data_IF_353788427496
#
_entry.id   IF_353788427496
#
_cell.length_a   1.000
_cell.length_b   1.000
_cell.length_c   1.000
_cell.angle_alpha   90.00
_cell.angle_beta   90.00
_cell.angle_gamma   90.00
#
_symmetry.space_group_name_H-M   'P 1'
#
loop_
_entity.id
_entity.type
_entity.pdbx_description
1 polymer ?
#
# COMPACT_ATOMS: atom_id res chain seq x y z
N UNK A 1 5.28 12.47 -5.86
CA UNK A 1 4.81 13.73 -5.00
C UNK A 1 4.09 13.30 -3.94
N UNK A 2 5.19 14.05 -2.91
CA UNK A 2 4.99 13.58 -1.50
C UNK A 2 4.01 14.69 -1.07
N UNK A 3 2.84 14.33 -0.03
CA UNK A 3 1.90 14.63 0.91
C UNK A 3 2.46 15.46 2.45
N UNK A 4 2.66 16.92 2.48
CA UNK A 4 3.55 17.11 3.63
C UNK A 4 1.93 18.30 4.38
N UNK A 5 1.64 17.93 5.75
CA UNK A 5 0.76 18.63 6.65
C UNK A 5 1.80 19.43 7.45
N UNK A 6 1.45 20.70 7.07
CA UNK A 6 2.18 22.16 8.24
C UNK A 6 0.62 22.56 8.89
N UNK A 7 1.38 22.89 10.35
CA UNK A 7 -0.18 23.16 11.04
C UNK A 7 0.40 23.55 12.79
N UNK A 8 -0.20 24.73 13.17
CA UNK A 8 0.51 25.21 14.65
C UNK A 8 -0.49 24.47 15.78
N UNK A 9 -0.19 23.92 16.34
CA UNK A 9 -0.94 23.65 16.92
C UNK A 9 -0.45 23.58 19.01
N UNK A 10 -1.56 23.32 19.84
CA UNK A 10 -1.24 22.94 21.39
C UNK A 10 -1.13 21.71 21.60
N UNK A 11 -0.44 21.67 22.76
CA UNK A 11 -0.35 20.39 23.64
C UNK A 11 -1.48 19.12 23.33
N UNK A 12 -2.60 19.69 23.70
CA UNK A 12 -4.11 19.09 23.47
C UNK A 12 -4.36 18.64 22.07
N UNK A 13 -3.71 19.23 21.24
CA UNK A 13 -3.82 19.00 19.28
C UNK A 13 -5.14 20.02 18.56
N UNK A 14 -5.62 21.08 19.42
CA UNK A 14 -6.44 22.30 19.35
C UNK A 14 -5.44 22.76 18.55
N UNK A 15 -5.97 23.64 17.20
CA UNK A 15 -5.91 24.14 16.28
C UNK A 15 -6.53 25.76 16.64
N UNK A 16 -6.08 26.93 16.73
CA UNK A 16 -6.51 27.61 17.40
C UNK A 16 -5.69 29.26 16.86
N UNK A 17 -6.41 29.87 15.74
CA UNK A 17 -5.86 31.38 15.03
C UNK A 17 -5.73 32.10 15.99
N UNK A 18 -6.27 32.41 17.54
CA UNK A 18 -5.63 33.33 18.03
C UNK A 18 -4.40 33.31 18.65
N UNK A 19 -3.30 31.96 19.37
CA UNK A 19 -2.27 31.33 19.64
C UNK A 19 -1.73 31.76 18.11
N UNK A 20 -2.24 31.33 16.75
CA UNK A 20 -1.22 31.22 15.89
C UNK A 20 -0.59 32.72 15.34
N UNK A 21 -1.93 33.92 15.23
CA UNK A 21 -1.35 35.11 14.97
C UNK A 21 0.06 35.90 15.73
N UNK A 22 0.68 35.43 16.75
CA UNK A 22 1.94 35.60 17.49
C UNK A 22 3.10 34.95 17.63
N UNK A 23 3.34 33.72 16.75
CA UNK A 23 4.60 33.24 16.74
C UNK A 23 5.16 33.72 15.46
N UNK A 24 6.44 35.35 15.82
CA UNK A 24 6.62 35.12 14.96
C UNK A 24 7.85 34.24 13.68
N UNK A 25 8.35 33.34 14.71
CA UNK A 25 9.23 32.41 14.42
C UNK A 25 8.47 31.18 13.31
N UNK A 26 7.19 30.94 13.90
CA UNK A 26 6.61 30.13 13.37
C UNK A 26 5.94 30.28 11.90
N UNK A 27 5.95 31.96 11.64
CA UNK A 27 5.57 32.24 10.24
C UNK A 27 6.84 32.12 9.62
N UNK A 28 7.94 32.16 10.13
CA UNK A 28 9.57 32.02 9.46
C UNK A 28 9.49 30.57 8.82
N UNK A 29 9.39 30.00 9.96
CA UNK A 29 9.41 28.57 9.65
C UNK A 29 8.29 27.80 8.69
N UNK A 30 6.89 28.13 8.81
CA UNK A 30 5.83 28.04 7.43
C UNK A 30 6.17 28.60 5.93
N UNK A 31 6.98 29.98 5.96
CA UNK A 31 7.63 30.78 4.97
C UNK A 31 8.75 29.54 4.76
N UNK A 32 9.72 28.80 5.02
CA UNK A 32 10.92 27.87 4.45
C UNK A 32 10.16 26.93 3.83
N UNK A 33 9.42 25.99 4.77
CA UNK A 33 8.94 25.05 3.85
C UNK A 33 7.92 25.00 3.08
N UNK A 34 7.30 26.28 2.79
CA UNK A 34 6.43 26.62 1.81
C UNK A 34 6.70 27.08 0.50
N UNK A 35 7.39 28.11 0.42
CA UNK A 35 8.06 28.70 -0.81
C UNK A 35 8.09 28.15 -1.51
N UNK A 36 8.02 28.40 -3.14
CA UNK A 36 7.70 27.57 -4.76
C UNK A 36 7.26 26.43 -4.78
N UNK A 37 6.44 25.95 -3.64
CA UNK A 37 5.78 24.89 -3.30
C UNK A 37 4.30 25.18 -3.45
N UNK A 38 3.70 24.27 -3.40
CA UNK A 38 2.11 23.89 -3.35
C UNK A 38 1.58 24.13 -2.67
N UNK A 39 0.33 24.69 -2.05
CA UNK A 39 -0.14 25.10 -0.56
C UNK A 39 -1.55 24.95 -1.21
N UNK A 40 -2.44 23.80 -0.13
CA UNK A 40 -3.64 23.44 -0.69
C UNK A 40 -4.44 23.65 1.02
N UNK A 41 -5.41 24.28 0.82
CA UNK A 41 -6.39 24.56 1.73
C UNK A 41 -7.71 24.87 1.85
N UNK A 42 -8.08 24.98 2.76
CA UNK A 42 -9.85 24.80 2.82
C UNK A 42 -10.31 26.24 3.07
N UNK A 43 -11.43 26.63 1.89
CA UNK A 43 -12.36 27.70 2.19
C UNK A 43 -11.95 29.10 2.96
N UNK A 44 -12.19 28.75 4.44
CA UNK A 44 -12.18 29.41 5.70
C UNK A 44 -10.88 29.85 6.14
N UNK A 45 -9.80 29.15 5.83
CA UNK A 45 -8.49 28.96 5.74
C UNK A 45 -7.80 30.51 4.80
N UNK A 46 -8.68 30.37 3.91
CA UNK A 46 -8.12 31.33 2.60
C UNK A 46 -8.79 32.55 2.69
N UNK A 47 -10.15 32.50 3.29
CA UNK A 47 -10.97 34.30 3.97
C UNK A 47 -10.00 34.55 4.95
N UNK A 48 -9.59 33.81 5.88
CA UNK A 48 -8.62 34.75 6.75
C UNK A 48 -7.49 34.88 7.07
N UNK A 49 -6.83 34.16 5.51
CA UNK A 49 -5.31 34.92 5.11
C UNK A 49 -5.94 35.93 3.90
N UNK A 50 -6.71 36.35 3.42
CA UNK A 50 -7.67 37.25 2.84
C UNK A 50 -6.66 37.76 1.03
N UNK A 51 -5.71 36.88 0.85
CA UNK A 51 -4.92 36.58 -0.12
C UNK A 51 -4.47 35.67 -0.50
N UNK A 52 -3.94 35.40 -1.81
CA UNK A 52 -3.03 33.93 -1.96
C UNK A 52 -1.53 34.57 -1.09
N UNK A 53 -0.90 33.37 -0.62
CA UNK A 53 0.31 33.60 -0.29
C UNK A 53 1.43 33.66 -1.61
N UNK A 54 2.04 34.67 -1.46
CA UNK A 54 3.05 34.90 -2.29
C UNK A 54 4.13 33.64 -2.70
N UNK A 55 4.73 34.17 -3.89
CA UNK A 55 5.22 32.71 -4.59
C UNK A 55 5.23 31.02 -4.20
N UNK A 56 3.58 31.33 -4.42
CA UNK A 56 3.23 29.22 -3.61
C UNK A 56 1.98 29.71 -5.38
N UNK A 57 1.89 28.31 -5.49
CA UNK A 57 0.24 28.02 -6.57
C UNK A 57 -0.20 27.73 -5.04
N UNK A 58 -1.28 28.60 -5.23
CA UNK A 58 -2.56 28.64 -3.84
C UNK A 58 -3.73 27.64 -4.30
N UNK A 59 -3.66 26.54 -4.15
CA UNK A 59 -5.52 25.71 -4.43
C UNK A 59 -5.96 25.64 -3.45
N UNK A 60 -7.38 25.95 -3.36
CA UNK A 60 -8.70 26.53 -2.68
C UNK A 60 -10.06 25.13 -2.77
N UNK A 61 -9.55 24.11 -2.07
CA UNK A 61 -10.28 23.26 -1.37
C UNK A 61 -11.84 24.00 -0.73
N UNK A 62 -13.01 23.61 -2.04
CA UNK A 62 -14.24 24.22 -1.63
C UNK A 62 -15.32 23.28 -2.15
N UNK A 63 -16.84 22.82 -1.72
CA UNK A 63 -17.96 22.48 -1.73
C UNK A 63 -18.69 23.81 -2.58
N UNK A 64 -18.34 24.90 -2.61
CA UNK A 64 -19.00 25.90 -3.31
C UNK A 64 -18.43 26.72 -4.89
N UNK A 65 -19.85 25.62 -5.48
CA UNK A 65 -18.92 26.15 -7.16
C UNK A 65 -18.97 27.77 -7.23
N UNK A 66 -18.20 27.83 -8.14
CA UNK A 66 -17.91 29.05 -8.58
C UNK A 66 -16.84 30.35 -7.88
N UNK A 67 -16.70 29.86 -6.43
CA UNK A 67 -15.88 30.46 -5.16
C UNK A 67 -14.93 31.58 -5.68
N UNK A 68 -15.17 32.96 -5.54
CA UNK A 68 -14.28 33.95 -6.15
C UNK A 68 -12.87 34.29 -4.89
N UNK A 69 -12.06 32.92 -5.57
CA UNK A 69 -10.48 32.77 -5.31
C UNK A 69 -9.57 33.79 -6.14
N UNK A 70 -9.75 34.94 -6.44
CA UNK A 70 -8.50 35.35 -7.50
C UNK A 70 -7.22 34.87 -7.07
N UNK A 71 -6.45 34.20 -7.73
CA UNK A 71 -5.30 34.02 -7.99
C UNK A 71 -5.21 32.82 -7.41
N UNK A 72 -5.71 31.99 -6.79
CA UNK A 72 -5.76 30.86 -6.66
C UNK A 72 -6.95 30.23 -7.54
N UNK A 73 -6.43 28.83 -7.37
CA UNK A 73 -6.87 27.61 -8.42
C UNK A 73 -7.89 26.91 -7.56
N UNK A 74 -9.21 26.97 -7.93
CA UNK A 74 -10.54 26.56 -6.62
C UNK A 74 -10.28 25.16 -7.48
N UNK A 75 -10.85 24.30 -6.32
CA UNK A 75 -11.17 22.81 -6.71
C UNK A 75 -12.14 22.21 -5.82
N UNK A 76 -12.43 21.16 -6.32
CA UNK A 76 -14.19 20.41 -5.52
C UNK A 76 -13.71 19.33 -5.00
N UNK A 77 -12.35 18.47 -5.31
CA UNK A 77 -12.16 17.27 -4.57
C UNK A 77 -10.89 17.23 -4.00
N UNK A 78 -10.51 16.36 -3.34
CA UNK A 78 -8.95 15.99 -2.72
C UNK A 78 -8.05 15.70 -3.85
N UNK A 79 -8.66 14.39 -5.05
CA UNK A 79 -8.07 14.41 -6.26
C UNK A 79 -7.88 15.56 -7.02
N UNK A 80 -8.46 16.33 -7.08
CA UNK A 80 -8.19 17.69 -8.31
C UNK A 80 -7.82 18.22 -7.75
N UNK A 81 -7.21 18.60 -6.30
CA UNK A 81 -6.24 19.64 -5.87
C UNK A 81 -4.94 19.01 -6.15
N UNK A 82 -4.73 17.33 -6.12
CA UNK A 82 -3.77 16.90 -6.10
C UNK A 82 -2.68 16.66 -7.58
N UNK A 83 -3.82 16.63 -8.58
CA UNK A 83 -3.97 16.51 -9.76
C UNK A 83 -3.05 18.48 -10.27
N UNK A 84 -4.11 19.42 -9.99
CA UNK A 84 -3.31 20.59 -10.23
C UNK A 84 -1.91 21.15 -8.87
N UNK A 85 -1.90 20.07 -8.74
CA UNK A 85 -0.15 20.19 -7.22
C UNK A 85 0.74 20.79 -8.27
N UNK A 86 0.88 20.21 -9.04
CA UNK A 86 1.88 20.52 -10.11
C UNK A 86 3.47 20.58 -9.36
N UNK A 87 3.94 19.98 -8.24
CA UNK A 87 5.27 20.68 -7.30
C UNK A 87 5.09 18.92 -6.79
N UNK A 88 6.81 18.81 -6.40
CA UNK A 88 7.31 17.68 -5.99
C UNK A 88 6.76 17.20 -4.55
N UNK A 89 6.58 18.60 -3.49
CA UNK A 89 6.18 18.53 -2.26
C UNK A 89 5.00 19.90 -2.44
N UNK A 90 3.90 18.97 -1.42
CA UNK A 90 2.70 19.68 -1.81
C UNK A 90 2.52 20.11 0.04
N UNK A 91 1.88 21.20 -0.21
CA UNK A 91 1.72 21.58 2.11
C UNK A 91 0.26 21.33 1.63
N UNK A 92 -0.01 20.88 3.04
CA UNK A 92 -1.57 20.83 3.23
C UNK A 92 -1.44 22.20 4.63
N UNK A 93 -2.46 23.06 4.64
CA UNK A 93 -2.19 24.12 5.44
C UNK A 93 -3.80 24.18 6.26
N UNK A 94 -4.41 23.45 5.85
CA UNK A 94 -5.86 23.28 6.90
C UNK A 94 -6.83 23.80 6.23
N UNK A 95 -7.75 24.02 6.39
CA UNK A 95 -8.17 23.95 8.17
C UNK A 95 -8.68 22.63 8.73
N UNK A 96 -8.99 22.84 9.72
CA UNK A 96 -9.17 20.68 9.97
C UNK A 96 -10.11 19.74 9.08
N UNK A 97 -11.21 20.46 8.55
CA UNK A 97 -11.24 19.01 7.40
C UNK A 97 -10.38 18.93 6.73
N UNK A 98 -10.11 19.50 6.00
CA UNK A 98 -8.92 19.57 5.04
C UNK A 98 -6.99 18.69 5.36
N UNK A 99 -6.83 19.21 6.82
CA UNK A 99 -6.28 18.11 7.36
C UNK A 99 -6.56 16.44 7.67
N UNK A 100 -7.92 16.61 7.93
CA UNK A 100 -8.61 15.38 8.30
C UNK A 100 -8.18 14.35 6.92
N UNK A 101 -8.86 15.05 5.62
CA UNK A 101 -8.98 14.40 4.81
C UNK A 101 -7.73 13.93 3.76
N UNK A 102 -6.97 14.54 4.17
CA UNK A 102 -5.57 14.07 3.84
C UNK A 102 -4.60 13.70 4.58
N UNK A 103 -4.66 13.54 6.32
CA UNK A 103 -4.09 12.87 7.46
C UNK A 103 -3.63 11.83 6.71
N UNK A 104 -4.57 10.61 6.28
CA UNK A 104 -3.79 8.63 6.39
C UNK A 104 -2.94 9.00 4.89
N UNK A 105 -3.12 10.05 4.25
CA UNK A 105 -2.20 10.24 2.42
C UNK A 105 -0.63 11.25 3.04
N UNK A 106 -1.00 11.58 4.14
CA UNK A 106 0.32 12.06 4.77
C UNK A 106 1.89 11.75 4.48
N UNK A 107 2.99 12.42 3.90
CA UNK A 107 4.19 11.54 3.86
C UNK A 107 4.67 12.45 5.42
N UNK A 108 4.60 13.57 5.78
CA UNK A 108 5.19 14.44 7.01
C UNK A 108 4.18 15.12 7.78
N UNK A 109 4.53 15.14 8.84
CA UNK A 109 3.99 16.35 9.23
C UNK A 109 5.43 17.35 10.14
N UNK A 110 5.06 18.46 9.65
CA UNK A 110 5.94 19.49 9.86
C UNK A 110 4.99 20.17 10.70
N UNK A 111 5.19 20.19 12.56
CA UNK A 111 4.50 20.98 13.55
C UNK A 111 4.52 21.75 14.63
N UNK A 112 4.53 22.70 14.94
CA UNK A 112 4.68 23.86 15.55
C UNK A 112 3.61 23.62 16.69
N UNK A 113 3.99 22.94 17.80
CA UNK A 113 3.69 22.45 18.75
C UNK A 113 3.64 23.61 20.45
N UNK A 114 2.70 23.83 20.36
CA UNK A 114 2.61 25.11 21.46
C UNK A 114 2.81 24.36 22.81
N UNK A 115 3.23 24.52 23.87
CA UNK A 115 3.19 23.56 25.05
C UNK A 115 2.50 24.33 26.22
N UNK A 116 0.87 24.67 25.86
CA UNK A 116 -0.25 24.81 26.40
C UNK A 116 -1.32 24.30 25.95
N UNK A 117 -2.42 23.89 27.04
CA UNK A 117 -3.33 23.10 26.72
C UNK A 117 -4.50 24.38 26.21
N UNK A 118 -5.52 24.07 25.04
CA UNK A 118 -6.29 25.24 24.67
C UNK A 118 -7.58 24.50 24.74
N UNK A 119 -8.80 25.21 24.80
CA UNK A 119 -9.95 25.14 24.68
C UNK A 119 -10.56 25.43 23.51
N UNK A 120 -11.25 24.24 22.50
CA UNK A 120 -11.49 24.82 21.01
C UNK A 120 -11.91 23.77 20.60
N UNK A 121 -12.99 23.69 19.59
CA UNK A 121 -13.62 22.64 18.98
C UNK A 121 -13.29 22.50 17.63
N UNK A 122 -11.69 22.83 17.15
CA UNK A 122 -10.61 22.29 15.90
C UNK A 122 -9.79 21.65 16.40
N UNK A 123 -9.57 20.64 15.61
CA UNK A 123 -8.27 19.31 16.36
C UNK A 123 -7.81 19.32 14.98
N UNK A 124 -5.97 18.76 14.99
CA UNK A 124 -5.61 18.07 14.29
C UNK A 124 -5.84 16.36 14.41
N UNK A 125 -6.04 15.23 13.18
CA UNK A 125 -5.82 13.57 14.09
C UNK A 125 -4.81 14.03 15.00
N UNK A 126 -5.04 12.75 15.90
CA UNK A 126 -4.06 12.19 17.33
C UNK A 126 -2.81 11.72 16.31
N UNK A 127 -1.69 12.00 16.67
CA UNK A 127 -0.10 11.74 16.33
C UNK A 127 -0.51 10.21 17.13
N UNK A 128 -0.16 9.05 15.89
CA UNK A 128 -0.30 7.93 16.94
C UNK A 128 1.22 7.52 16.65
N UNK A 129 1.71 6.93 17.79
CA UNK A 129 3.27 6.47 17.08
C UNK A 129 3.92 5.16 16.52
N UNK A 130 2.49 4.41 16.55
CA UNK A 130 2.64 2.95 15.60
C UNK A 130 2.68 3.90 14.15
N UNK A 131 2.23 4.99 13.90
CA UNK A 131 1.90 5.55 12.20
C UNK A 131 3.14 6.36 12.16
N UNK A 132 3.56 7.33 13.14
CA UNK A 132 4.50 8.72 13.02
C UNK A 132 6.04 8.26 13.76
N UNK A 133 7.16 8.66 13.22
CA UNK A 133 8.54 8.68 14.15
C UNK A 133 8.34 10.07 13.92
N UNK A 134 8.92 10.60 15.03
CA UNK A 134 9.65 12.21 15.36
C UNK A 134 10.96 11.76 14.69
N UNK A 135 10.91 12.58 13.74
CA UNK A 135 12.57 13.00 12.97
C UNK A 135 13.26 13.95 13.28
N UNK A 136 12.30 14.98 13.99
CA UNK A 136 13.77 15.93 15.00
C UNK A 136 12.57 16.97 15.91
N UNK A 137 12.94 17.41 16.57
CA UNK A 137 12.65 18.66 17.44
C UNK A 137 13.26 19.58 17.96
N UNK A 138 13.23 20.69 17.64
CA UNK A 138 13.55 21.99 17.82
C UNK A 138 13.15 22.54 18.83
N UNK A 139 13.14 23.12 19.94
CA UNK A 139 12.66 23.72 21.68
C UNK A 139 12.79 24.99 21.61
N UNK A 140 11.74 25.92 21.75
CA UNK A 140 12.08 27.13 21.95
C UNK A 140 11.45 28.07 23.02
N UNK A 141 11.98 28.42 24.30
CA UNK A 141 11.66 28.95 25.31
C UNK A 141 10.00 30.47 24.74
N UNK A 142 9.98 30.79 25.70
CA UNK A 142 9.07 31.70 25.80
C UNK A 142 9.36 32.83 25.94
N UNK A 143 8.93 34.05 25.08
CA UNK A 143 9.83 35.78 25.05
C UNK A 143 8.63 36.65 24.44
N UNK A 144 8.95 37.11 24.57
CA UNK A 144 7.68 38.52 24.22
C UNK A 144 7.67 38.82 22.88
N UNK A 145 8.76 38.09 21.79
CA UNK A 145 8.24 38.40 20.21
C UNK A 145 7.74 37.29 19.85
N UNK A 146 6.99 35.99 21.28
CA UNK A 146 6.52 34.77 20.65
C UNK A 146 5.76 34.50 21.53
N UNK A 147 4.73 35.17 21.99
CA UNK A 147 3.61 35.37 22.40
C UNK A 147 3.70 34.97 23.69
N UNK A 148 4.78 35.06 24.52
CA UNK A 148 4.97 34.25 25.76
C UNK A 148 4.54 32.49 26.26
N UNK A 149 4.64 32.14 24.83
CA UNK A 149 4.86 30.68 24.88
C UNK A 149 5.54 29.78 24.43
N UNK A 150 6.11 28.35 25.09
CA UNK A 150 7.49 27.74 25.01
C UNK A 150 6.58 27.01 23.66
N UNK A 151 7.64 26.55 22.13
CA UNK A 151 7.20 25.91 21.40
C UNK A 151 8.14 25.02 21.27
N UNK A 152 7.73 24.15 20.20
CA UNK A 152 7.98 23.29 19.35
C UNK A 152 8.43 23.44 18.08
N UNK A 153 9.25 23.49 17.28
CA UNK A 153 9.39 22.64 15.73
C UNK A 153 9.52 21.33 15.78
N UNK A 154 8.05 20.51 14.92
CA UNK A 154 8.62 19.16 15.47
C UNK A 154 8.02 18.48 13.78
N UNK A 155 9.41 17.40 13.45
CA UNK A 155 8.79 16.82 12.41
C UNK A 155 8.45 15.48 12.53
N UNK A 156 7.73 15.24 12.36
CA UNK A 156 7.24 13.58 11.89
C UNK A 156 7.68 13.05 10.57
N UNK A 157 8.10 12.35 10.43
CA UNK A 157 8.08 11.41 9.03
C UNK A 157 7.15 10.45 9.15
N UNK A 158 6.23 9.33 8.19
CA UNK A 158 5.61 8.45 8.64
C UNK A 158 6.36 7.26 8.76
N UNK A 159 6.45 6.63 9.18
CA UNK A 159 7.01 5.08 10.06
C UNK A 159 7.04 4.33 9.02
N UNK A 160 7.56 4.10 8.29
CA UNK A 160 8.41 3.29 7.10
C UNK A 160 9.13 1.94 7.20
N UNK A 161 8.89 0.93 7.31
CA UNK A 161 9.79 -0.36 7.63
C UNK A 161 10.85 -0.16 6.51
N UNK A 162 11.84 0.04 7.03
CA UNK A 162 13.10 0.69 6.25
C UNK A 162 13.75 -0.68 5.81
N UNK A 163 13.80 -1.21 4.35
CA UNK A 163 14.56 -2.30 3.88
C UNK A 163 13.59 -3.77 4.26
N UNK A 164 12.79 -3.19 4.29
CA UNK A 164 11.16 -4.11 4.51
C UNK A 164 10.51 -4.92 3.02
N UNK A 165 9.48 -5.83 3.07
CA UNK A 165 8.57 -6.04 2.49
C UNK A 165 6.98 -6.30 3.12
N UNK A 166 6.07 -5.34 2.96
CA UNK A 166 4.70 -5.91 3.19
C UNK A 166 4.00 -6.79 1.81
N UNK A 167 3.63 -7.99 3.34
CA UNK A 167 3.00 -9.00 1.98
C UNK A 167 1.49 -9.22 2.21
N UNK A 168 0.82 -8.75 1.31
CA UNK A 168 -0.48 -8.47 1.17
C UNK A 168 -1.15 -9.81 0.90
N UNK A 169 -1.18 -11.03 1.32
CA UNK A 169 -1.95 -12.22 1.31
C UNK A 169 -3.24 -12.46 1.16
N UNK A 170 -3.83 -12.64 0.23
CA UNK A 170 -5.54 -12.42 0.37
C UNK A 170 -6.25 -14.12 0.61
N UNK A 171 -7.24 -13.79 1.38
CA UNK A 171 -7.99 -14.93 1.89
C UNK A 171 -9.52 -14.92 2.22
N UNK A 172 -9.99 -15.95 1.98
CA UNK A 172 -12.01 -16.69 1.98
C UNK A 172 -12.15 -17.53 2.12
N UNK A 173 -12.66 -17.67 3.42
CA UNK A 173 -13.03 -19.25 4.30
C UNK A 173 -11.94 -20.40 3.47
N UNK A 174 -10.42 -20.21 4.20
CA UNK A 174 -9.86 -21.73 3.35
C UNK A 174 -8.65 -21.81 4.59
N UNK A 175 -9.12 -21.85 5.74
CA UNK A 175 -8.26 -21.53 7.22
C UNK A 175 -7.36 -22.96 6.83
N UNK A 176 -7.46 -23.92 6.42
CA UNK A 176 -6.43 -24.70 6.74
C UNK A 176 -5.27 -24.70 5.50
N UNK A 177 -5.69 -24.30 4.12
CA UNK A 177 -4.64 -23.46 3.14
C UNK A 177 -4.10 -22.99 3.69
N UNK A 178 -4.66 -21.26 4.19
CA UNK A 178 -4.58 -20.09 4.99
C UNK A 178 -3.06 -20.95 5.82
N UNK A 179 -3.61 -21.61 7.04
CA UNK A 179 -2.79 -21.88 7.94
C UNK A 179 -1.18 -22.35 7.14
N UNK A 180 -1.21 -23.27 6.32
CA UNK A 180 -0.01 -24.42 5.41
C UNK A 180 0.92 -22.89 4.91
N UNK A 181 0.09 -22.10 4.36
CA UNK A 181 0.50 -20.84 3.91
C UNK A 181 1.02 -19.67 4.38
N UNK A 182 1.04 -19.87 5.71
CA UNK A 182 0.94 -18.68 7.04
C UNK A 182 2.56 -19.85 7.93
N UNK A 183 2.26 -20.95 7.53
CA UNK A 183 3.69 -21.37 7.92
C UNK A 183 4.40 -21.50 6.73
N UNK A 184 4.31 -21.20 5.46
CA UNK A 184 5.36 -21.14 4.62
C UNK A 184 6.18 -19.62 4.40
N UNK A 185 5.22 -18.81 4.82
CA UNK A 185 5.63 -17.41 5.54
C UNK A 185 6.92 -17.72 6.57
N UNK A 186 6.06 -17.92 7.54
CA UNK A 186 6.96 -18.35 8.90
C UNK A 186 8.76 -19.15 8.57
N UNK A 187 8.79 -19.75 7.43
CA UNK A 187 9.53 -20.28 7.38
C UNK A 187 10.71 -19.60 6.51
N UNK A 188 10.19 -18.55 5.93
CA UNK A 188 11.29 -17.41 5.24
C UNK A 188 12.53 -17.30 5.81
N UNK A 189 13.63 -17.21 4.91
CA UNK A 189 14.95 -16.89 5.36
C UNK A 189 15.42 -14.94 5.60
N UNK A 190 14.83 -14.57 4.82
CA UNK A 190 14.65 -13.15 5.22
C UNK A 190 13.37 -12.73 5.95
N UNK A 191 13.65 -11.71 7.41
CA UNK A 191 12.53 -12.14 8.43
C UNK A 191 12.36 -10.46 8.67
N UNK A 192 12.57 -9.51 7.56
CA UNK A 192 12.18 -7.62 7.93
C UNK A 192 10.73 -7.61 7.13
N UNK A 193 9.94 -8.38 7.28
CA UNK A 193 8.55 -8.03 6.44
C UNK A 193 7.03 -7.61 7.60
N UNK A 194 6.49 -7.47 7.11
CA UNK A 194 5.08 -7.89 8.11
C UNK A 194 4.03 -8.47 6.69
N UNK A 195 3.32 -8.98 7.27
CA UNK A 195 2.07 -9.61 6.64
C UNK A 195 0.30 -8.76 6.92
N UNK A 196 0.10 -8.47 5.69
CA UNK A 196 -1.38 -7.77 5.55
C UNK A 196 -2.31 -9.07 4.95
N UNK A 197 -2.87 -9.84 6.11
CA UNK A 197 -4.17 -10.30 5.90
C UNK A 197 -5.39 -10.07 4.74
N UNK A 198 -5.81 -10.00 4.05
CA UNK A 198 -6.63 -9.86 3.28
C UNK A 198 -7.83 -10.50 2.77
N UNK A 199 -8.40 -10.14 4.28
CA UNK A 199 -9.83 -11.27 4.16
C UNK A 199 -10.84 -10.86 3.67
N UNK A 200 -11.59 -11.34 2.14
CA UNK A 200 -12.79 -10.98 1.85
C UNK A 200 -13.81 -11.38 1.98
N UNK A 201 -14.02 -11.15 3.59
CA UNK A 201 -15.63 -11.47 4.45
C UNK A 201 -15.67 -12.74 4.69
N UNK A 202 -14.57 -13.48 5.12
CA UNK A 202 -14.66 -14.98 6.00
C UNK A 202 -15.56 -14.90 6.96
N UNK A 203 -15.95 -15.93 7.55
CA UNK A 203 -17.48 -15.94 8.15
C UNK A 203 -16.51 -16.14 9.37
N UNK A 204 -17.18 -16.17 10.97
CA UNK A 204 -17.01 -16.56 12.27
C UNK A 204 -15.61 -17.48 12.39
N UNK A 205 -15.95 -19.13 11.97
CA UNK A 205 -15.43 -19.73 12.05
C UNK A 205 -13.49 -19.39 11.84
N UNK A 206 -13.65 -18.86 10.41
CA UNK A 206 -12.25 -18.49 9.50
C UNK A 206 -11.68 -17.07 10.74
N UNK A 207 -12.79 -16.69 10.40
CA UNK A 207 -11.93 -15.08 11.63
C UNK A 207 -11.10 -15.58 12.72
N UNK A 208 -12.08 -16.58 13.67
CA UNK A 208 -11.48 -16.83 14.98
C UNK A 208 -10.25 -18.24 14.44
N UNK A 209 -10.01 -18.82 13.64
CA UNK A 209 -8.80 -19.76 13.43
C UNK A 209 -8.01 -18.82 13.27
N UNK A 210 -7.59 -17.82 12.19
CA UNK A 210 -7.10 -16.49 11.79
C UNK A 210 -6.42 -15.85 13.46
N UNK A 211 -7.03 -15.19 14.47
CA UNK A 211 -7.02 -14.36 14.82
C UNK A 211 -6.11 -15.76 16.08
N UNK A 212 -6.80 -16.83 16.69
CA UNK A 212 -6.10 -17.90 17.41
C UNK A 212 -4.68 -18.25 16.57
N UNK A 213 -4.09 -17.73 15.44
CA UNK A 213 -2.93 -18.16 14.76
C UNK A 213 -2.13 -17.53 14.91
N UNK A 214 -2.86 -16.25 14.41
CA UNK A 214 -1.51 -14.69 14.53
C UNK A 214 -1.20 -14.49 15.79
N UNK A 215 -1.19 -14.63 17.53
CA UNK A 215 0.33 -14.54 18.30
C UNK A 215 1.39 -15.83 17.83
N UNK A 216 1.14 -16.68 17.06
CA UNK A 216 1.66 -18.24 17.30
C UNK A 216 3.18 -17.65 16.49
N UNK A 217 3.00 -16.51 15.24
CA UNK A 217 3.38 -16.18 13.79
C UNK A 217 4.64 -15.31 14.66
N UNK A 218 5.89 -15.36 14.72
CA UNK A 218 7.58 -14.50 14.18
C UNK A 218 6.94 -12.98 14.10
N UNK A 219 6.15 -12.81 12.90
CA UNK A 219 6.45 -11.73 12.06
C UNK A 219 5.20 -11.30 12.25
N UNK A 220 4.95 -9.91 12.10
CA UNK A 220 3.72 -8.82 12.64
C UNK A 220 2.67 -9.18 11.21
N UNK A 221 1.56 -9.16 11.96
CA UNK A 221 0.35 -9.60 11.22
C UNK A 221 -0.92 -8.27 11.35
N UNK A 222 -1.20 -7.71 10.15
CA UNK A 222 -2.15 -6.83 10.22
C UNK A 222 -3.50 -7.49 9.48
N UNK A 223 -4.53 -8.03 10.42
CA UNK A 223 -5.43 -8.54 9.70
C UNK A 223 -6.67 -7.24 9.23
N UNK A 224 -6.88 -7.24 7.67
CA UNK A 224 -7.57 -6.26 7.08
C UNK A 224 -8.82 -7.10 7.12
N UNK A 225 -9.98 -7.18 7.22
CA UNK A 225 -11.15 -7.85 7.06
C UNK A 225 -12.38 -6.75 6.48
N UNK A 226 -13.19 -7.21 5.69
CA UNK A 226 -14.98 -6.39 5.31
C UNK A 226 -15.68 -7.56 5.26
N UNK A 227 -17.03 -6.74 5.47
CA UNK A 227 -18.11 -7.41 5.54
C UNK A 227 -18.17 -8.93 4.06
N UNK A 228 -19.01 -9.99 4.51
CA UNK A 228 -19.46 -10.39 2.71
C UNK A 228 -20.20 -9.88 2.56
N UNK A 229 -19.91 -9.39 1.42
CA UNK A 229 -21.09 -9.25 -0.21
C UNK A 229 -20.45 -9.42 -1.54
N UNK A 230 -20.52 -10.84 -1.17
CA UNK A 230 -19.70 -11.77 -2.94
C UNK A 230 -18.50 -11.09 -3.05
N UNK A 231 -17.95 -12.07 -4.35
CA UNK A 231 -16.52 -11.67 -4.53
C UNK A 231 -16.28 -10.13 -4.37
N UNK A 232 -15.25 -9.31 -3.31
CA UNK A 232 -14.99 -8.09 -3.99
C UNK A 232 -12.79 -8.39 -3.45
N UNK A 233 -12.56 -9.33 -3.71
CA UNK A 233 -11.00 -9.30 -3.91
C UNK A 233 -10.39 -8.49 -4.21
N UNK A 234 -10.48 -7.56 -5.25
CA UNK A 234 -9.99 -5.97 -5.76
C UNK A 234 -10.08 -5.19 -4.56
N UNK A 235 -11.18 -4.86 -3.95
CA UNK A 235 -11.43 -3.71 -2.42
C UNK A 235 -10.49 -4.45 -1.64
N UNK A 236 -10.84 -5.64 -0.94
CA UNK A 236 -9.77 -5.99 -0.12
C UNK A 236 -8.06 -5.81 -0.13
N UNK A 237 -8.10 -5.92 -1.80
CA UNK A 237 -6.83 -5.61 -2.00
C UNK A 237 -6.46 -4.76 -1.60
N UNK A 238 -6.98 -3.65 -2.39
CA UNK A 238 -7.26 -1.44 -2.30
C UNK A 238 -6.94 -0.96 -0.92
N UNK A 239 -7.82 -2.12 -0.19
CA UNK A 239 -7.53 -1.69 1.65
C UNK A 239 -6.08 -2.32 2.21
N UNK A 240 -5.82 -3.20 2.00
CA UNK A 240 -4.74 -4.12 2.17
C UNK A 240 -3.09 -3.25 1.43
N UNK A 241 -3.33 -2.45 0.23
CA UNK A 241 -2.10 -1.50 -0.26
C UNK A 241 -2.24 -0.09 0.89
N UNK A 242 -3.27 0.39 1.09
CA UNK A 242 -3.33 1.48 2.31
C UNK A 242 -3.34 0.99 3.60
N UNK A 243 -3.17 -0.27 3.89
CA UNK A 243 -2.74 -0.69 4.95
C UNK A 243 -1.34 -1.12 5.40
N UNK A 244 -0.32 -0.93 4.37
CA UNK A 244 1.17 -1.11 4.58
C UNK A 244 2.15 -0.22 4.93
N UNK A 245 2.80 -0.63 5.45
CA UNK A 245 4.16 0.46 6.08
C UNK A 245 5.37 0.32 5.42
N UNK A 246 5.73 -0.87 4.19
CA UNK A 246 6.36 -0.82 3.75
C UNK A 246 6.42 -0.20 1.84
N UNK A 247 7.35 0.34 1.38
CA UNK A 247 6.96 0.99 0.65
C UNK A 247 7.26 0.08 -0.46
N UNK A 248 7.36 -1.44 -0.77
CA UNK A 248 7.24 -2.71 -1.55
C UNK A 248 6.31 -3.36 -0.76
N UNK A 249 5.36 -4.00 -2.01
CA UNK A 249 4.41 -4.76 -2.03
C UNK A 249 5.03 -6.64 -2.75
N UNK A 250 4.37 -7.44 -1.77
CA UNK A 250 4.73 -8.61 -2.32
C UNK A 250 3.36 -9.03 -2.12
N UNK A 251 2.49 -9.01 -3.11
CA UNK A 251 1.15 -9.95 -3.64
C UNK A 251 1.20 -11.65 -3.21
N UNK A 252 0.35 -11.93 -3.13
CA UNK A 252 0.40 -13.80 -3.03
C UNK A 252 -1.56 -13.51 -2.38
N UNK A 253 -1.50 -15.41 -2.43
CA UNK A 253 -2.69 -16.40 -2.42
C UNK A 253 -3.03 -16.97 -0.92
N UNK A 254 -3.89 -17.46 0.10
CA UNK A 254 -4.14 -17.93 0.88
C UNK A 254 -3.75 -19.17 0.95
N UNK A 255 -3.69 -19.78 -0.73
CA UNK A 255 -3.56 -20.95 -1.08
C UNK A 255 -2.03 -21.42 -1.71
N UNK A 256 -1.06 -20.55 -1.56
CA UNK A 256 -0.10 -20.63 -2.33
C UNK A 256 1.08 -20.43 -0.87
N UNK A 257 1.63 -21.94 -1.00
CA UNK A 257 2.97 -21.44 0.25
C UNK A 257 4.38 -21.36 -0.65
N UNK A 258 4.68 -20.54 0.05
CA UNK A 258 6.15 -20.06 -0.47
C UNK A 258 7.39 -20.69 0.12
N UNK A 259 8.26 -20.77 -1.14
CA UNK A 259 9.89 -21.60 -0.73
C UNK A 259 10.48 -20.72 -0.01
N UNK A 260 11.05 -21.02 1.00
CA UNK A 260 11.69 -20.35 1.99
C UNK A 260 12.76 -18.98 1.68
N UNK A 261 13.05 -18.90 0.59
CA UNK A 261 13.79 -18.11 0.28
C UNK A 261 12.62 -16.89 -0.94
N UNK A 262 11.40 -16.99 -1.12
CA UNK A 262 10.78 -16.36 -1.67
C UNK A 262 10.47 -15.14 -1.42
N UNK A 263 10.26 -14.39 -0.60
CA UNK A 263 10.70 -12.89 0.78
C UNK A 263 12.05 -12.11 -0.31
N UNK A 264 13.38 -13.14 0.35
CA UNK A 264 14.70 -12.59 0.17
C UNK A 264 14.58 -12.34 -1.53
N UNK A 265 14.55 -13.23 -2.30
CA UNK A 265 14.38 -13.06 -3.63
C UNK A 265 13.71 -11.92 -4.07
N UNK A 266 12.59 -12.05 -3.94
CA UNK A 266 11.51 -10.54 -4.11
C UNK A 266 11.93 -9.18 -3.76
N UNK A 267 13.07 -9.31 -2.55
CA UNK A 267 13.63 -8.29 -1.80
C UNK A 267 14.87 -8.31 -2.88
N UNK A 268 15.42 -8.81 -2.96
CA UNK A 268 16.95 -8.52 -3.96
C UNK A 268 16.73 -8.25 -5.13
N UNK A 269 15.61 -8.55 -6.18
CA UNK A 269 15.26 -8.42 -7.50
C UNK A 269 14.30 -7.02 -7.78
N UNK A 270 14.08 -6.37 -6.23
CA UNK A 270 13.62 -5.31 -6.76
C UNK A 270 13.98 -4.25 -7.27
N UNK A 271 13.36 -2.97 -8.05
CA UNK A 271 13.88 -2.46 -9.38
C UNK A 271 12.83 -1.40 -9.36
N UNK A 272 13.07 0.10 -9.50
CA UNK A 272 11.94 1.00 -9.87
C UNK A 272 11.61 1.07 -11.50
N UNK A 273 10.64 0.98 -11.31
CA UNK A 273 10.03 1.40 -12.69
C UNK A 273 9.56 -0.19 -13.28
N UNK A 274 9.39 -0.76 -12.13
CA UNK A 274 9.43 -2.49 -12.39
C UNK A 274 8.64 -3.34 -11.53
N UNK A 275 7.96 -4.17 -12.01
CA UNK A 275 7.32 -5.30 -11.23
C UNK A 275 7.80 -6.79 -11.33
N UNK A 276 8.07 -7.95 -10.30
CA UNK A 276 8.10 -8.62 -10.54
C UNK A 276 7.34 -9.86 -11.28
N UNK A 277 7.71 -10.95 -11.24
CA UNK A 277 6.35 -12.03 -12.21
C UNK A 277 6.98 -13.36 -11.77
N UNK A 278 6.42 -14.22 -11.04
CA UNK A 278 7.42 -15.01 -9.83
C UNK A 278 5.99 -16.43 -10.82
N UNK A 279 6.58 -17.87 -10.33
CA UNK A 279 6.45 -18.82 -11.25
C UNK A 279 5.48 -19.77 -9.74
N UNK A 280 4.44 -20.36 -10.29
CA UNK A 280 4.15 -21.37 -9.29
C UNK A 280 3.84 -23.10 -9.70
N UNK A 281 4.00 -23.71 -8.75
CA UNK A 281 3.73 -25.18 -9.22
C UNK A 281 2.52 -25.68 -9.02
N UNK A 282 1.30 -25.61 -9.20
CA UNK A 282 -0.05 -26.34 -8.80
C UNK A 282 0.14 -27.88 -8.82
N UNK A 283 -0.50 -27.90 -7.45
CA UNK A 283 -1.13 -29.24 -7.15
C UNK A 283 -2.10 -29.59 -7.38
N UNK A 284 -2.14 -30.91 -7.09
CA UNK A 284 -3.74 -31.57 -7.37
C UNK A 284 -4.22 -31.37 -5.80
N UNK A 285 -5.63 -31.70 -5.12
CA UNK A 285 -6.19 -31.81 -3.90
C UNK A 285 -5.42 -32.80 -3.00
N UNK A 286 -5.30 -34.13 -3.85
CA UNK A 286 -4.22 -35.26 -2.61
C UNK A 286 -2.98 -34.66 -2.12
N UNK A 287 -2.37 -34.56 -3.08
CA UNK A 287 -0.60 -33.80 -2.49
C UNK A 287 -1.00 -32.29 -1.89
N UNK A 288 -1.66 -31.42 -2.28
CA UNK A 288 -2.60 -30.43 -1.46
C UNK A 288 -2.24 -30.70 0.25
N UNK A 289 -2.98 -31.80 0.23
CA UNK A 289 -3.25 -32.16 1.51
C UNK A 289 -2.33 -33.10 2.19
N UNK A 290 -1.34 -33.62 1.72
CA UNK A 290 -0.45 -35.08 1.97
C UNK A 290 0.83 -33.92 2.67
N UNK A 291 0.82 -32.50 2.25
CA UNK A 291 2.11 -31.81 2.36
C UNK A 291 1.67 -31.17 4.51
N UNK A 292 2.42 -31.86 4.83
CA UNK A 292 2.64 -31.50 6.75
C UNK A 292 3.44 -29.76 6.60
N UNK A 293 3.33 -29.44 7.93
CA UNK A 293 4.25 -28.87 8.81
C UNK A 293 5.45 -28.70 8.56
N UNK A 294 5.74 -29.75 8.66
CA UNK A 294 7.57 -30.24 8.56
C UNK A 294 7.86 -30.35 7.36
N UNK A 295 7.17 -30.77 6.07
CA UNK A 295 7.36 -30.86 5.01
C UNK A 295 7.69 -29.02 4.26
N UNK A 296 6.88 -28.45 5.27
CA UNK A 296 7.15 -26.73 4.46
C UNK A 296 8.05 -26.30 5.52
N UNK A 297 8.78 -26.62 6.58
CA UNK A 297 10.02 -25.36 7.55
C UNK A 297 10.94 -26.51 6.71
N UNK A 298 11.14 -28.31 6.26
CA UNK A 298 12.52 -28.64 5.76
C UNK A 298 12.29 -28.45 4.24
N UNK A 299 11.44 -27.46 3.67
CA UNK A 299 11.22 -27.48 2.53
C UNK A 299 11.09 -28.52 1.63
N UNK A 300 11.15 -30.17 1.73
CA UNK A 300 10.25 -31.39 1.43
C UNK A 300 9.68 -30.99 0.35
N UNK A 301 8.56 -30.19 0.11
CA UNK A 301 7.23 -30.17 -0.57
C UNK A 301 7.94 -29.16 -1.92
N UNK A 302 8.71 -28.32 -1.64
CA UNK A 302 9.67 -27.91 -3.02
C UNK A 302 11.06 -28.43 -3.68
N UNK A 303 10.98 -29.88 -3.38
CA UNK A 303 12.09 -30.88 -4.29
C UNK A 303 11.74 -31.65 -4.90
N UNK A 304 11.87 -32.06 -6.17
CA UNK A 304 11.67 -32.72 -7.01
C UNK A 304 11.79 -34.32 -6.57
N UNK A 305 12.62 -34.61 -5.94
CA UNK A 305 12.34 -35.95 -5.75
C UNK A 305 11.06 -36.30 -4.17
N UNK A 306 10.84 -35.55 -3.64
CA UNK A 306 9.51 -35.00 -2.77
C UNK A 306 8.44 -35.25 -4.09
N UNK A 307 7.91 -34.36 -4.66
CA UNK A 307 7.17 -34.28 -5.90
C UNK A 307 7.04 -35.92 -6.60
N UNK A 308 8.21 -36.61 -7.01
CA UNK A 308 8.59 -37.31 -7.85
C UNK A 308 7.80 -39.17 -6.51
N UNK A 309 8.07 -38.57 -5.45
CA UNK A 309 7.71 -39.85 -4.50
C UNK A 309 6.34 -40.22 -4.11
N UNK A 310 5.59 -39.03 -3.97
CA UNK A 310 4.28 -38.86 -4.29
C UNK A 310 3.45 -38.57 -6.08
N UNK A 311 3.96 -39.34 -6.92
CA UNK A 311 3.41 -39.63 -7.89
C UNK A 311 3.32 -38.10 -8.90
N UNK A 312 3.99 -36.97 -8.50
CA UNK A 312 4.38 -36.41 -10.00
C UNK A 312 4.96 -36.57 -10.91
N UNK A 313 4.54 -36.79 -12.32
CA UNK A 313 5.65 -36.88 -13.28
C UNK A 313 6.45 -36.09 -13.47
N UNK A 314 6.93 -36.66 -14.35
CA UNK A 314 8.65 -35.87 -14.55
C UNK A 314 8.15 -34.66 -15.72
N UNK A 315 8.27 -33.24 -15.77
CA UNK A 315 7.59 -32.60 -16.60
C UNK A 315 9.07 -31.30 -16.91
N UNK A 316 8.65 -29.97 -17.81
CA UNK A 316 9.47 -29.43 -18.06
C UNK A 316 9.13 -28.14 -16.68
N UNK A 317 8.03 -28.54 -16.24
CA UNK A 317 7.84 -27.51 -14.74
C UNK A 317 8.55 -27.60 -13.62
N UNK A 318 9.20 -28.92 -13.34
CA UNK A 318 10.14 -29.37 -12.56
C UNK A 318 11.19 -28.31 -12.31
N UNK A 319 11.49 -27.46 -13.28
CA UNK A 319 12.69 -26.62 -13.78
C UNK A 319 12.54 -25.77 -12.64
N UNK A 320 11.15 -25.27 -12.16
CA UNK A 320 10.56 -23.84 -11.03
C UNK A 320 11.44 -24.37 -10.03
N UNK A 321 11.45 -25.67 -9.27
CA UNK A 321 12.58 -26.12 -7.92
C UNK A 321 13.80 -26.18 -8.37
N UNK A 322 14.35 -25.69 -9.32
CA UNK A 322 16.30 -25.73 -9.58
C UNK A 322 16.65 -24.24 -8.36
N UNK A 323 18.07 -24.94 -8.20
CA UNK A 323 18.35 -24.28 -6.80
C UNK A 323 19.57 -23.92 -7.24
N UNK A 324 20.11 -24.18 -8.89
CA UNK A 324 21.26 -23.17 -9.17
C UNK A 324 20.42 -21.59 -9.97
N UNK A 325 21.64 -21.33 -9.24
CA UNK A 325 21.09 -19.48 -9.92
C UNK A 325 21.34 -19.42 -11.09
N UNK A 326 22.79 -19.64 -12.19
CA UNK A 326 23.11 -19.75 -13.48
C UNK A 326 21.72 -20.36 -14.33
N UNK A 327 21.46 -21.89 -13.58
CA UNK A 327 20.36 -22.17 -14.52
C UNK A 327 18.75 -21.29 -14.41
N UNK A 328 18.59 -20.76 -13.05
CA UNK A 328 17.38 -20.00 -13.36
C UNK A 328 17.49 -18.66 -14.17
N UNK A 329 18.59 -18.10 -14.15
CA UNK A 329 19.00 -16.86 -15.04
C UNK A 329 18.72 -16.91 -16.09
N UNK A 330 19.42 -18.09 -16.80
CA UNK A 330 19.49 -18.91 -18.21
C UNK A 330 17.53 -18.62 -18.04
N UNK A 331 17.03 -19.64 -17.28
CA UNK A 331 15.69 -20.04 -17.84
C UNK A 331 14.55 -18.83 -17.49
N UNK A 332 14.85 -17.90 -16.76
CA UNK A 332 14.28 -16.29 -16.79
C UNK A 332 14.53 -15.92 -18.33
N UNK A 333 15.82 -15.49 -18.58
CA UNK A 333 15.82 -14.45 -19.64
C UNK A 333 15.28 -15.17 -20.84
N UNK A 334 15.45 -16.52 -21.27
CA UNK A 334 15.27 -17.18 -22.83
C UNK A 334 13.64 -17.77 -22.21
N UNK A 335 12.61 -17.64 -21.30
CA UNK A 335 11.41 -18.20 -21.55
C UNK A 335 10.50 -17.11 -22.44
N UNK A 336 9.75 -17.71 -23.53
CA UNK A 336 8.54 -17.22 -23.91
C UNK A 336 7.22 -16.80 -23.01
N UNK A 337 7.45 -17.25 -22.03
CA UNK A 337 6.34 -16.62 -21.42
C UNK A 337 6.88 -15.48 -20.45
N UNK A 338 4.94 -14.08 -21.14
CA UNK A 338 5.22 -12.74 -20.66
C UNK A 338 5.55 -13.05 -19.12
N UNK A 339 6.12 -11.94 -18.83
CA UNK A 339 6.06 -11.53 -17.16
C UNK A 339 4.49 -10.49 -16.92
N UNK A 340 4.44 -10.59 -15.86
CA UNK A 340 2.65 -10.74 -15.79
C UNK A 340 2.67 -10.63 -14.77
N UNK A 341 1.61 -9.56 -14.12
CA UNK A 341 1.12 -9.48 -12.85
C UNK A 341 0.19 -10.82 -12.42
N UNK A 342 0.39 -11.62 -11.42
CA UNK A 342 -0.11 -12.34 -10.64
C UNK A 342 -0.41 -12.56 -9.15
N UNK A 343 -1.82 -12.94 -8.70
CA UNK A 343 -1.73 -12.96 -7.59
C UNK A 343 -0.97 -13.76 -6.65
N UNK A 344 -0.53 -14.82 -6.85
CA UNK A 344 0.30 -15.81 -6.33
C UNK A 344 1.93 -15.39 -6.21
N UNK A 345 2.17 -14.23 -6.44
CA UNK A 345 3.60 -13.69 -5.98
C UNK A 345 4.14 -12.88 -7.13
N UNK A 346 3.59 -11.47 -7.48
CA UNK A 346 3.66 -10.57 -8.00
C UNK A 346 4.56 -9.36 -6.66
N UNK A 347 5.14 -8.78 -7.02
CA UNK A 347 5.70 -7.93 -6.00
C UNK A 347 5.79 -6.82 -7.06
N UNK A 348 6.10 -5.18 -6.19
CA UNK A 348 6.37 -4.14 -7.02
C UNK A 348 6.15 -3.06 -6.10
N UNK A 349 6.49 -1.72 -6.35
CA UNK A 349 6.70 -0.30 -5.23
C UNK A 349 5.54 -0.04 -5.60
N UNK A 350 5.10 0.52 -4.05
CA UNK A 350 3.46 1.51 -3.41
C UNK A 350 3.22 2.50 -4.46
N UNK A 351 4.58 3.15 -4.97
CA UNK A 351 4.37 4.64 -5.95
C UNK A 351 3.82 3.69 -7.12
N UNK A 352 4.12 2.54 -8.00
CA UNK A 352 4.19 2.32 -9.16
C UNK A 352 2.37 1.56 -9.04
N UNK A 353 2.63 0.87 -8.09
CA UNK A 353 0.95 0.54 -7.71
C UNK A 353 -0.04 1.67 -7.85
N UNK A 354 0.01 2.28 -6.97
CA UNK A 354 -0.94 3.76 -7.12
C UNK A 354 -0.93 4.37 -8.16
N UNK A 355 0.20 4.75 -9.32
CA UNK A 355 -0.07 5.15 -10.33
C UNK A 355 -1.43 5.09 -11.09
N UNK A 356 -1.69 3.81 -10.93
CA UNK A 356 -2.77 2.68 -11.61
C UNK A 356 -4.49 2.82 -10.59
N UNK A 357 -3.93 3.69 -9.77
CA UNK A 357 -5.28 3.98 -8.56
C UNK A 357 -5.95 2.29 -8.27
N UNK A 358 -4.59 1.28 -7.85
CA UNK A 358 -4.64 0.01 -7.49
C UNK A 358 -5.80 -0.78 -8.03
N UNK A 359 -5.91 -1.81 -7.98
CA UNK A 359 -7.09 -2.76 -8.52
C UNK A 359 -8.26 -2.67 -8.74
N UNK A 360 -8.53 -3.07 -9.80
CA UNK A 360 -10.53 -2.61 -10.25
C UNK A 360 -11.14 -2.99 -9.78
N UNK A 361 -12.20 -2.55 -8.66
CA UNK A 361 -13.17 -3.16 -7.97
C UNK A 361 -14.43 -3.53 -8.57
N UNK A 362 -14.69 -3.29 -10.23
CA UNK A 362 -16.00 -3.83 -10.75
C UNK A 362 -15.34 -5.69 -11.39
N UNK A 363 -14.18 -5.44 -11.24
CA UNK A 363 -13.78 -6.86 -11.88
C UNK A 363 -14.28 -7.97 -10.95
N UNK A 364 -14.48 -9.55 -10.93
CA UNK A 364 -14.94 -9.96 -10.26
C UNK A 364 -13.56 -11.73 -10.42
N UNK A 365 -13.76 -12.35 -10.44
CA UNK A 365 -13.00 -13.61 -10.54
C UNK A 365 -12.76 -13.88 -12.09
N UNK A 366 -11.59 -13.61 -12.03
CA UNK A 366 -10.84 -14.18 -13.12
C UNK A 366 -10.04 -12.78 -14.04
N UNK A 367 -8.76 -13.00 -14.46
CA UNK A 367 -7.81 -11.98 -14.81
C UNK A 367 -7.66 -10.15 -14.46
N UNK A 368 -8.00 -10.01 -13.25
CA UNK A 368 -8.00 -8.87 -12.62
C UNK A 368 -6.81 -8.74 -12.59
N UNK A 369 -6.22 -9.50 -11.73
CA UNK A 369 -4.62 -9.27 -11.79
C UNK A 369 -3.97 -9.25 -12.67
N UNK A 370 -4.04 -9.22 -14.14
CA UNK A 370 -3.83 -9.51 -15.48
C UNK A 370 -4.27 -8.12 -16.37
N UNK A 371 -5.26 -7.47 -15.77
CA UNK A 371 -6.08 -5.75 -16.09
C UNK A 371 -4.84 -4.91 -15.23
N UNK A 372 -4.68 -5.02 -13.94
CA UNK A 372 -4.12 -4.71 -13.37
C UNK A 372 -2.26 -4.39 -13.58
N UNK A 373 -2.19 -5.49 -13.47
CA UNK A 373 -0.82 -5.85 -14.79
C UNK A 373 -0.53 -4.88 -15.77
N UNK A 374 -1.52 -4.83 -16.79
CA UNK A 374 -1.78 -3.86 -18.10
C UNK A 374 -1.91 -2.81 -18.18
N UNK A 375 -2.52 -2.41 -16.64
CA UNK A 375 -2.67 -0.64 -16.52
C UNK A 375 -0.98 -0.55 -16.25
N UNK A 376 -0.07 -1.06 -15.30
CA UNK A 376 0.88 -0.77 -15.18
C UNK A 376 2.38 -1.13 -16.23
N UNK A 377 1.86 -2.02 -16.87
CA UNK A 377 2.78 -1.82 -18.46
C UNK A 377 2.18 -0.11 -19.65
N UNK A 378 1.06 0.00 -19.46
CA UNK A 378 0.42 1.21 -20.03
C UNK A 378 1.39 2.20 -19.37
N UNK A 379 1.40 2.38 -18.03
CA UNK A 379 2.77 3.37 -17.47
C UNK A 379 3.59 3.10 -17.33
N UNK A 380 4.49 2.48 -18.33
CA UNK A 380 5.89 2.28 -18.17
C UNK A 380 6.86 1.25 -17.14
N UNK A 381 5.77 0.72 -16.19
CA UNK A 381 6.19 0.09 -15.58
C UNK A 381 6.23 -1.61 -15.46
N UNK A 382 7.12 -2.20 -16.03
CA UNK A 382 7.73 -3.46 -16.66
C UNK A 382 7.99 -4.12 -16.14
N UNK A 383 7.09 -5.75 -16.55
CA UNK A 383 7.56 -6.77 -15.82
C UNK A 383 8.94 -7.81 -15.94
N UNK A 384 9.34 -8.31 -14.94
CA UNK A 384 11.01 -9.02 -14.45
C UNK A 384 10.33 -10.25 -14.32
N UNK A 385 10.75 -11.09 -15.10
CA UNK A 385 10.80 -13.00 -14.97
C UNK A 385 11.60 -13.34 -13.54
N UNK A 386 10.87 -13.78 -12.80
CA UNK A 386 11.73 -14.70 -11.70
C UNK A 386 11.13 -15.43 -11.44
N UNK A 387 10.56 -16.61 -12.55
CA UNK A 387 9.88 -17.48 -12.88
C UNK A 387 10.78 -18.84 -11.76
N UNK A 388 11.88 -18.75 -12.30
CA UNK A 388 12.63 -20.02 -12.21
C UNK A 388 13.68 -19.52 -10.89
N UNK A 389 13.38 -18.22 -9.72
CA UNK A 389 14.31 -17.95 -9.37
C UNK A 389 13.90 -18.18 -8.09
N UNK A 390 12.50 -17.90 -7.71
CA UNK A 390 11.92 -18.72 -6.60
C UNK A 390 10.16 -19.70 -7.30
N UNK A 391 9.72 -19.90 -6.30
CA UNK A 391 8.56 -20.74 -6.46
C UNK A 391 7.56 -20.81 -5.42
N UNK A 392 6.48 -21.13 -5.62
CA UNK A 392 5.43 -20.74 -4.86
C UNK A 392 4.51 -22.60 -4.82
N UNK A 393 3.73 -22.84 -3.77
CA UNK A 393 3.03 -24.13 -4.22
C UNK A 393 1.93 -23.77 -3.99
N UNK A 394 0.97 -23.84 -5.06
CA UNK A 394 -0.71 -23.48 -5.45
C UNK A 394 -1.00 -24.87 -4.83
N UNK A 395 -2.06 -24.74 -3.65
CA UNK A 395 -2.78 -25.47 -3.34
C UNK A 395 -4.20 -25.70 -4.16
N UNK A 396 -4.53 -27.11 -3.90
CA UNK A 396 -5.92 -26.97 -5.42
C UNK A 396 -7.28 -26.73 -3.96
N UNK A 397 -8.00 -26.20 -5.01
CA UNK A 397 -9.08 -25.66 -4.30
C UNK A 397 -10.37 -25.53 -5.39
N UNK A 398 -11.54 -25.75 -5.33
CA UNK A 398 -12.51 -25.40 -6.25
C UNK A 398 -12.75 -23.83 -5.78
N UNK A 399 -13.64 -23.32 -7.38
CA UNK A 399 -13.71 -22.05 -7.65
C UNK A 399 -14.96 -22.00 -7.82
N UNK A 400 -16.09 -21.87 -6.75
CA UNK A 400 -17.26 -21.71 -6.77
C UNK A 400 -17.72 -20.43 -7.27
N UNK A 401 -16.79 -19.47 -7.46
CA UNK A 401 -17.15 -18.24 -7.55
C UNK A 401 -16.84 -17.68 -8.75
N UNK A 402 -16.70 -18.37 -9.27
CA UNK A 402 -16.52 -18.85 -11.09
C UNK A 402 -17.43 -18.56 -11.91
N UNK A 403 -18.30 -17.42 -12.44
CA UNK A 403 -19.19 -17.78 -13.37
C UNK A 403 -19.04 -17.03 -14.57
N UNK A 404 -19.54 -18.26 -15.68
CA UNK A 404 -19.29 -17.07 -17.06
C UNK A 404 -19.55 -15.94 -17.23
N UNK A 405 -20.50 -15.45 -16.81
CA UNK A 405 -20.20 -13.43 -16.89
C UNK A 405 -19.68 -12.90 -16.73
N UNK A 406 -18.92 -13.32 -15.12
CA UNK A 406 -17.73 -12.65 -14.82
C UNK A 406 -16.57 -12.43 -15.49
N UNK A 407 -16.22 -13.78 -16.12
CA UNK A 407 -14.90 -13.82 -16.78
C UNK A 407 -15.39 -13.23 -18.18
N UNK A 408 -16.30 -13.38 -19.25
CA UNK A 408 -16.97 -12.30 -20.15
C UNK A 408 -16.72 -10.93 -20.14
N UNK A 409 -17.44 -10.29 -19.10
CA UNK A 409 -17.02 -9.30 -18.23
C UNK A 409 -15.62 -8.95 -18.30
N UNK A 410 -14.84 -9.60 -17.70
CA UNK A 410 -13.11 -9.00 -17.00
C UNK A 410 -12.48 -9.77 -18.57
N UNK A 411 -13.02 -10.14 -19.60
CA UNK A 411 -12.14 -10.06 -20.57
C UNK A 411 -12.59 -9.34 -21.64
N UNK A 412 -13.55 -8.38 -21.59
CA UNK A 412 -14.00 -7.48 -22.37
C UNK A 412 -13.29 -5.81 -21.92
N UNK A 413 -12.94 -5.96 -20.14
CA UNK A 413 -12.30 -4.53 -19.47
C UNK A 413 -10.96 -4.58 -19.74
N UNK A 414 -10.72 -6.24 -19.78
CA UNK A 414 -8.92 -6.47 -20.17
C UNK A 414 -8.69 -5.83 -21.82
N UNK A 415 -9.22 -6.39 -22.89
CA UNK A 415 -9.32 -6.22 -23.58
C UNK A 415 -9.43 -4.47 -24.58
N UNK A 416 -10.07 -3.86 -23.52
CA UNK A 416 -10.26 -2.52 -23.55
C UNK A 416 -9.03 -1.48 -23.26
N UNK A 417 -8.58 -2.08 -21.78
CA UNK A 417 -7.28 -1.60 -21.01
C UNK A 417 -5.94 -1.55 -22.16
N UNK A 418 -5.69 -3.09 -22.83
CA UNK A 418 -4.85 -3.14 -23.36
C UNK A 418 -5.13 -2.00 -24.69
N UNK A 419 -6.11 -1.93 -25.58
CA UNK A 419 -6.36 -1.21 -26.60
C UNK A 419 -6.40 0.22 -26.51
N UNK A 420 -7.09 0.40 -25.37
CA UNK A 420 -6.75 2.21 -25.22
C UNK A 420 -6.28 2.92 -24.59
N UNK A 421 -5.29 1.81 -23.82
CA UNK A 421 -3.63 2.18 -23.15
C UNK A 421 -4.75 2.37 -21.98
N UNK A 422 -5.35 2.54 -21.03
CA UNK A 422 -6.01 3.17 -19.85
C UNK A 422 -4.55 2.71 -18.99
N UNK A 423 -4.24 4.37 -18.51
CA UNK A 423 -3.17 4.07 -17.25
C UNK A 423 -3.96 3.66 -15.86
N UNK A 424 -5.08 4.18 -15.30
CA UNK A 424 -6.08 4.18 -14.41
C UNK A 424 -7.38 3.79 -14.52
N UNK A 425 -7.46 2.94 -13.18
CA UNK A 425 -9.22 3.04 -12.82
C UNK A 425 -9.78 3.96 -12.35
N UNK A 426 -11.28 4.13 -12.83
CA UNK A 426 -11.68 5.06 -12.20
C UNK A 426 -12.69 4.24 -11.05
N UNK A 427 -12.36 3.23 -10.65
CA UNK A 427 -13.05 2.22 -9.93
C UNK A 427 -12.09 1.55 -8.79
N UNK A 428 -10.91 2.15 -8.39
CA UNK A 428 -10.06 2.14 -7.41
C UNK A 428 -9.90 2.22 -6.18
N UNK A 429 -8.60 2.68 -5.58
CA UNK A 429 -8.34 3.38 -4.30
C UNK A 429 -8.87 4.36 -3.92
N UNK A 430 -8.94 5.46 -4.76
CA UNK A 430 -9.32 6.92 -4.73
C UNK A 430 -10.90 6.65 -5.47
#
# INVERSE_FOLDING_TARGET
>A
MKISIIATVSENNVIDDKLIRYLSNDLKHFRMHTTESTVIMGRKTYKSLGKPLPNRRNIVLTRQPDYPAEGCIVVHSEEEALQEAGSEEVFIIGGSEVYRNFWNRADNLYLTRIHTDVIGDTYIPPIRSDVWIEESREFHWADEKNSGYNYSFINYGKKRLKDSISIVLSTYNQSEWLEKTLYGYEAQTFKNFELILADDGSRKETYDKVQALIPQLSFPVKHVWHEDKGFRKCEILNKSILASASDYLLFSDGDCIPRNDFVAVHFLHRKTGHFLSNGYHKLNMELSRLITKDDIFQGHCFTVKWLKAHGISASFKNNKFTTSNFKAWLLNTFTPTKATWNGHGASGWIFDILKTNGFNEQMKYGGQDREFGERLENNGIHGIQIRYSTVCIHLDHPREYKTFESIVKNKAIRKYTRKTKVLRTPNGID
#
